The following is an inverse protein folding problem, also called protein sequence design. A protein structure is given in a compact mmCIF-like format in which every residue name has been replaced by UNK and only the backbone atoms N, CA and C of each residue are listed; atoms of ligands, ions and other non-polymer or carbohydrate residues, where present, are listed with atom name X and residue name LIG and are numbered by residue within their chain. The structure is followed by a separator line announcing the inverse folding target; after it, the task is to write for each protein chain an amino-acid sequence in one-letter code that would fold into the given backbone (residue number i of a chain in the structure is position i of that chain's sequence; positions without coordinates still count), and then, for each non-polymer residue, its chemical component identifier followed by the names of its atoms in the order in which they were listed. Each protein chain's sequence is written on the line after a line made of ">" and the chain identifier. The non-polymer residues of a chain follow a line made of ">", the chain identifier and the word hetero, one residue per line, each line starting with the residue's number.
data_IF_497193061881
#
_entry.id   IF_497193061881
#
_cell.length_a   1.000
_cell.length_b   1.000
_cell.length_c   1.000
_cell.angle_alpha   90.00
_cell.angle_beta   90.00
_cell.angle_gamma   90.00
#
_symmetry.space_group_name_H-M   'P 1'
#
loop_
_entity.id
_entity.type
_entity.pdbx_description
1 polymer ?
#
# COMPACT_ATOMS: atom_id res chain seq x y z
N UNK A 1 30.54 -25.06 28.18
CA UNK A 1 30.81 -24.62 27.16
C UNK A 1 29.74 -25.75 26.28
N UNK A 2 28.16 -24.54 26.39
CA UNK A 2 26.65 -25.15 26.15
C UNK A 2 27.19 -24.47 24.08
N UNK A 3 27.31 -25.38 23.27
CA UNK A 3 27.42 -25.29 21.50
C UNK A 3 26.22 -23.87 21.58
N UNK A 4 26.09 -22.76 20.93
CA UNK A 4 24.81 -22.48 20.80
C UNK A 4 24.24 -22.81 19.03
N UNK A 5 23.67 -23.90 18.85
CA UNK A 5 23.01 -24.28 17.47
C UNK A 5 22.52 -22.98 17.20
N UNK A 6 22.39 -22.76 16.32
CA UNK A 6 21.67 -21.30 15.70
C UNK A 6 20.10 -22.22 14.91
N UNK A 7 18.99 -21.28 15.64
CA UNK A 7 18.18 -22.24 15.06
C UNK A 7 17.62 -22.46 13.56
N UNK A 8 16.92 -22.85 13.15
CA UNK A 8 17.27 -24.01 11.85
C UNK A 8 16.10 -22.34 11.26
N UNK A 9 16.58 -22.05 10.11
CA UNK A 9 15.75 -20.64 9.48
C UNK A 9 14.67 -21.62 8.56
N UNK A 10 13.50 -21.94 9.03
CA UNK A 10 12.50 -22.72 8.25
C UNK A 10 12.20 -21.27 7.29
N UNK A 11 12.38 -22.10 6.01
CA UNK A 11 11.61 -21.60 4.66
C UNK A 11 10.56 -20.82 4.56
N UNK A 12 10.28 -19.82 4.00
CA UNK A 12 8.73 -19.01 3.69
C UNK A 12 7.85 -20.25 3.68
N UNK A 13 6.47 -20.52 4.05
CA UNK A 13 5.72 -21.31 3.65
C UNK A 13 5.14 -21.04 2.02
N UNK A 14 5.03 -20.18 1.52
CA UNK A 14 5.08 -19.95 0.09
C UNK A 14 5.99 -19.22 -0.95
N UNK A 15 6.31 -19.48 -1.86
CA UNK A 15 6.68 -19.09 -2.88
C UNK A 15 6.41 -17.62 -3.01
N UNK A 16 6.94 -16.91 -3.88
CA UNK A 16 6.45 -15.86 -4.39
C UNK A 16 5.68 -16.03 -5.65
N UNK A 17 6.21 -17.30 -6.48
CA UNK A 17 4.79 -16.90 -7.46
C UNK A 17 3.27 -17.27 -6.45
N UNK A 18 3.75 -18.31 -5.91
CA UNK A 18 2.25 -18.62 -5.08
C UNK A 18 1.23 -17.28 -4.56
N UNK A 19 2.37 -16.57 -4.05
CA UNK A 19 2.18 -15.13 -3.14
C UNK A 19 1.24 -14.55 -4.11
N UNK A 20 1.94 -14.60 -5.95
CA UNK A 20 1.58 -13.25 -6.83
C UNK A 20 0.12 -13.59 -7.02
N UNK A 21 -0.38 -14.93 -7.35
CA UNK A 21 -1.02 -15.84 -7.65
C UNK A 21 -2.20 -15.44 -6.90
N UNK A 22 -1.69 -15.57 -5.09
CA UNK A 22 -3.36 -15.52 -4.30
C UNK A 22 -3.25 -13.93 -4.44
N UNK A 23 -2.59 -13.09 -4.37
CA UNK A 23 -3.09 -11.47 -4.21
C UNK A 23 -3.26 -10.70 -5.64
N UNK A 24 -3.22 -10.86 -6.49
CA UNK A 24 -2.78 -10.49 -7.81
C UNK A 24 -4.18 -10.11 -8.41
N UNK A 25 -5.41 -10.74 -7.82
CA UNK A 25 -6.96 -10.83 -8.37
C UNK A 25 -7.28 -9.18 -7.39
N UNK A 26 -6.98 -9.45 -6.34
CA UNK A 26 -7.66 -8.38 -4.84
C UNK A 26 -6.61 -7.19 -5.31
N UNK A 27 -5.40 -7.09 -5.69
CA UNK A 27 -4.25 -5.65 -5.65
C UNK A 27 -5.33 -5.26 -6.92
N UNK A 28 -5.44 -6.19 -8.31
CA UNK A 28 -6.31 -5.52 -9.14
C UNK A 28 -7.61 -4.78 -9.14
N UNK A 29 -8.33 -5.47 -8.54
CA UNK A 29 -9.53 -4.70 -8.17
C UNK A 29 -9.50 -3.74 -7.42
N UNK A 30 -8.20 -3.66 -6.02
CA UNK A 30 -8.11 -2.30 -5.32
C UNK A 30 -7.44 -1.12 -6.17
N UNK A 31 -6.87 -1.68 -7.15
CA UNK A 31 -6.25 -0.63 -8.03
C UNK A 31 -7.33 0.14 -8.74
N UNK A 32 -7.84 -0.66 -9.50
CA UNK A 32 -8.92 -0.09 -10.51
C UNK A 32 -10.10 0.35 -9.48
N UNK A 33 -10.60 0.35 -8.42
CA UNK A 33 -11.64 1.07 -7.68
C UNK A 33 -10.65 2.31 -7.30
N UNK A 34 -9.72 2.89 -7.08
CA UNK A 34 -9.09 4.09 -6.46
C UNK A 34 -8.66 4.15 -7.81
N UNK A 35 -8.46 4.09 -8.85
CA UNK A 35 -8.21 4.91 -9.88
C UNK A 35 -10.06 4.77 -10.16
N UNK A 36 -10.91 4.44 -10.30
CA UNK A 36 -12.05 4.76 -10.62
C UNK A 36 -12.85 5.98 -9.57
N UNK A 37 -12.30 6.07 -8.40
CA UNK A 37 -12.80 6.99 -7.20
C UNK A 37 -12.59 8.13 -7.73
N UNK A 38 -10.71 8.44 -7.72
CA UNK A 38 -10.30 9.69 -8.54
C UNK A 38 -11.36 10.00 -9.67
N UNK A 39 -12.01 8.83 -10.89
CA UNK A 39 -12.28 9.38 -11.92
C UNK A 39 -13.58 9.99 -11.74
N UNK A 40 -14.24 9.96 -10.71
CA UNK A 40 -15.33 10.36 -10.26
C UNK A 40 -15.25 11.37 -9.58
N UNK A 41 -14.36 11.79 -8.58
CA UNK A 41 -13.80 13.00 -7.73
C UNK A 41 -13.92 13.96 -9.01
N UNK A 42 -12.64 13.62 -9.93
CA UNK A 42 -12.56 14.94 -11.36
C UNK A 42 -13.44 15.02 -11.81
N UNK A 43 -15.26 14.15 -11.74
CA UNK A 43 -15.96 14.71 -12.78
C UNK A 43 -16.64 15.52 -12.02
N UNK A 44 -16.82 15.33 -10.84
CA UNK A 44 -17.76 15.62 -9.87
C UNK A 44 -17.90 17.30 -9.89
N UNK A 45 -18.97 18.20 -9.63
CA UNK A 45 -19.36 19.68 -9.56
C UNK A 45 -18.49 19.85 -7.81
N UNK A 46 -17.82 20.52 -8.27
CA UNK A 46 -16.74 21.26 -6.97
C UNK A 46 -15.23 20.85 -7.25
N UNK A 47 -14.95 19.56 -7.85
CA UNK A 47 -13.89 18.98 -8.17
C UNK A 47 -12.22 20.23 -7.91
N UNK A 48 -12.75 21.38 -8.16
CA UNK A 48 -11.44 22.60 -8.08
C UNK A 48 -11.05 22.92 -6.74
N UNK A 49 -12.61 22.82 -5.54
CA UNK A 49 -12.51 23.18 -4.63
C UNK A 49 -11.87 22.22 -3.66
N UNK A 50 -11.53 21.36 -3.80
CA UNK A 50 -10.75 20.13 -2.93
C UNK A 50 -9.68 19.75 -3.64
N UNK A 51 -9.22 20.34 -4.86
CA UNK A 51 -7.61 19.93 -5.61
C UNK A 51 -6.37 20.18 -4.06
N UNK A 52 -6.88 21.15 -3.76
CA UNK A 52 -5.79 21.19 -3.04
C UNK A 52 -6.02 20.68 -1.67
N UNK A 53 -6.78 19.87 -1.41
CA UNK A 53 -7.26 18.66 -0.18
C UNK A 53 -5.90 18.08 0.18
N UNK A 54 -5.34 18.18 1.21
CA UNK A 54 -4.39 16.96 1.63
C UNK A 54 -4.21 15.57 1.71
N UNK A 55 -5.85 15.05 1.66
CA UNK A 55 -6.16 13.67 1.42
C UNK A 55 -5.37 13.08 0.22
N UNK A 56 -5.80 13.92 -0.98
CA UNK A 56 -5.11 13.71 -1.90
C UNK A 56 -3.70 13.42 -2.56
N UNK A 57 -3.01 14.17 -1.33
CA UNK A 57 -1.40 14.14 -1.93
C UNK A 57 -1.09 13.34 -0.49
N UNK A 58 -1.82 12.69 0.34
CA UNK A 58 -1.45 11.53 1.08
C UNK A 58 -1.66 10.38 0.53
N UNK A 59 -2.68 10.21 -0.46
CA UNK A 59 -3.21 9.08 -1.28
C UNK A 59 -2.00 8.88 -2.54
N UNK A 60 -2.02 9.87 -2.51
CA UNK A 60 -0.70 10.16 -4.01
C UNK A 60 0.33 9.43 -3.35
N UNK A 61 0.99 9.75 -2.20
CA UNK A 61 2.37 8.96 -1.58
C UNK A 61 2.15 8.35 -1.38
N UNK A 62 0.93 7.63 -1.31
CA UNK A 62 0.39 5.94 -0.54
C UNK A 62 0.87 5.16 -2.20
N UNK A 63 0.45 5.40 -3.56
CA UNK A 63 0.94 5.00 -4.81
C UNK A 63 2.12 4.56 -4.58
N UNK A 64 3.02 6.14 -4.50
CA UNK A 64 4.65 6.19 -4.56
C UNK A 64 4.98 5.22 -3.55
N UNK A 65 4.56 4.81 -2.44
CA UNK A 65 4.86 3.74 -1.58
C UNK A 65 4.95 2.06 -2.47
N UNK A 66 3.62 2.18 -3.27
CA UNK A 66 3.52 0.73 -3.54
C UNK A 66 4.76 0.18 -4.47
N UNK A 67 4.56 1.42 -5.52
CA UNK A 67 5.27 1.31 -6.84
C UNK A 67 6.95 1.78 -6.42
N UNK A 68 7.50 2.24 -5.57
CA UNK A 68 8.78 2.23 -5.31
C UNK A 68 9.24 1.55 -3.99
N UNK A 69 8.91 1.45 -3.23
CA UNK A 69 8.97 1.34 -1.66
C UNK A 69 9.76 -0.81 -1.97
N UNK A 70 10.20 -0.85 -0.40
CA UNK A 70 11.04 -2.47 -0.93
C UNK A 70 11.01 -2.66 0.66
N UNK A 71 10.14 -3.71 1.14
CA UNK A 71 9.66 -4.01 2.74
C UNK A 71 8.75 -3.11 3.23
N UNK A 72 7.93 -3.92 4.06
CA UNK A 72 7.11 -2.64 5.32
C UNK A 72 6.60 -1.39 4.44
N UNK A 73 5.60 -1.95 3.10
CA UNK A 73 4.99 -0.84 2.14
C UNK A 73 3.53 -0.18 3.35
N UNK A 74 3.43 -1.65 3.78
CA UNK A 74 1.44 -1.85 4.70
C UNK A 74 1.81 -0.66 5.44
N UNK A 75 2.90 -0.78 6.48
CA UNK A 75 3.49 -0.21 7.68
C UNK A 75 3.68 1.80 7.24
N UNK A 76 4.32 1.84 6.42
CA UNK A 76 4.85 3.01 5.32
C UNK A 76 3.03 3.62 4.83
N UNK A 77 2.29 2.89 4.22
CA UNK A 77 0.93 3.84 3.68
C UNK A 77 0.06 3.63 5.02
N UNK A 78 0.23 2.93 6.20
CA UNK A 78 -0.74 3.18 7.36
C UNK A 78 0.03 4.61 8.18
N UNK A 79 1.15 5.07 8.10
CA UNK A 79 1.20 5.99 9.07
C UNK A 79 1.62 7.38 8.00
N UNK A 80 1.65 6.95 6.64
CA UNK A 80 1.34 8.25 5.71
C UNK A 80 -0.05 8.85 5.78
N UNK A 81 -1.02 7.73 5.87
CA UNK A 81 -2.32 8.05 6.08
C UNK A 81 -2.92 8.71 6.74
N UNK A 82 -1.90 7.90 8.03
CA UNK A 82 -2.67 8.54 9.69
C UNK A 82 -2.75 9.92 9.61
N UNK A 83 -3.59 10.76 10.79
CA UNK A 83 -3.35 12.02 11.06
C UNK A 83 -2.26 12.26 12.07
N UNK A 84 -1.36 12.95 11.89
CA UNK A 84 -0.46 13.65 12.59
C UNK A 84 -1.23 13.30 14.04
N UNK A 85 -0.40 12.72 14.94
CA UNK A 85 -0.82 13.12 16.82
C UNK A 85 -0.53 14.61 17.47
N UNK A 86 -2.11 14.90 17.23
CA UNK A 86 -2.07 16.24 18.17
C UNK A 86 -0.54 16.88 19.37
#
# INVERSE_FOLDING_TARGET
>A
MLQGETPPVLPPPRSARELLDMYFLDMRSALVETAAAWDRIERAVGAEEIEADPRLDKLRAALEIIARGHGDRAACILTALSDPPL
#
